data_IF_248165852574
#
_entry.id   IF_248165852574
#
_cell.length_a   1.000
_cell.length_b   1.000
_cell.length_c   1.000
_cell.angle_alpha   90.00
_cell.angle_beta   90.00
_cell.angle_gamma   90.00
#
_symmetry.space_group_name_H-M   'P 1'
#
loop_
_entity.id
_entity.type
_entity.pdbx_description
1 polymer ?
#
# COMPACT_ATOMS: atom_id res chain seq x y z
N UNK A 1 -12.72 14.82 -17.03
CA UNK A 1 -13.47 13.70 -17.96
C UNK A 1 -13.00 12.37 -18.50
N UNK A 2 -12.63 11.63 -17.25
CA UNK A 2 -11.43 10.36 -17.87
C UNK A 2 -11.81 9.59 -19.28
N UNK A 3 -13.02 9.62 -19.80
CA UNK A 3 -13.42 8.80 -21.25
C UNK A 3 -13.34 10.02 -21.96
N UNK A 4 -13.76 11.07 -21.94
CA UNK A 4 -13.65 12.48 -23.32
C UNK A 4 -11.58 12.35 -23.35
N UNK A 5 -10.64 12.04 -21.95
CA UNK A 5 -9.51 12.17 -22.38
C UNK A 5 -8.83 11.03 -22.91
N UNK A 6 -9.13 9.94 -23.00
CA UNK A 6 -9.27 8.47 -23.53
C UNK A 6 -9.55 8.50 -24.73
N UNK A 7 -10.61 9.05 -25.27
CA UNK A 7 -11.56 9.13 -26.31
C UNK A 7 -12.41 7.91 -26.63
N UNK A 8 -13.15 7.81 -25.37
CA UNK A 8 -14.15 6.93 -25.20
C UNK A 8 -15.49 7.33 -25.33
N UNK A 9 -16.47 6.69 -25.10
CA UNK A 9 -18.40 7.12 -25.09
C UNK A 9 -18.40 8.20 -23.66
N UNK A 10 -19.06 8.75 -23.35
CA UNK A 10 -19.77 9.52 -21.95
C UNK A 10 -19.89 7.95 -21.23
N UNK A 11 -19.40 8.67 -19.98
CA UNK A 11 -19.90 7.46 -18.76
C UNK A 11 -21.63 7.28 -19.09
N UNK A 12 -21.93 5.96 -18.62
CA UNK A 12 -23.10 5.86 -17.77
C UNK A 12 -23.61 6.26 -16.54
N UNK A 13 -22.53 6.58 -15.92
CA UNK A 13 -23.01 7.01 -14.61
C UNK A 13 -22.57 8.40 -14.47
N UNK A 14 -22.57 9.33 -13.74
CA UNK A 14 -21.77 10.95 -13.65
C UNK A 14 -20.37 10.63 -12.66
N UNK A 15 -20.25 9.65 -11.86
CA UNK A 15 -19.63 9.53 -10.89
C UNK A 15 -18.50 8.18 -10.76
N UNK A 16 -19.21 7.13 -12.23
CA UNK A 16 -18.16 5.83 -12.10
C UNK A 16 -18.24 6.06 -13.70
N UNK A 17 -17.05 5.11 -13.65
CA UNK A 17 -16.58 4.41 -15.07
C UNK A 17 -16.35 3.19 -15.32
N UNK A 18 -16.93 2.12 -15.95
CA UNK A 18 -16.05 1.05 -16.37
C UNK A 18 -15.70 0.42 -17.55
N UNK A 19 -14.58 0.30 -17.73
CA UNK A 19 -13.95 0.32 -19.05
C UNK A 19 -13.74 -1.40 -19.65
N UNK A 20 -13.65 -2.12 -20.40
CA UNK A 20 -12.92 -2.91 -20.65
C UNK A 20 -11.80 -2.98 -21.60
N UNK A 21 -10.80 -3.19 -21.24
CA UNK A 21 -9.81 -2.69 -21.87
C UNK A 21 -9.54 -3.58 -22.62
N UNK A 22 -10.04 -5.22 -23.40
CA UNK A 22 -9.70 -5.41 -24.32
C UNK A 22 -10.66 -4.46 -25.76
N UNK A 23 -11.75 -3.92 -25.29
CA UNK A 23 -12.22 -2.98 -26.45
C UNK A 23 -11.47 -1.60 -26.66
N UNK A 24 -10.19 -1.26 -25.39
CA UNK A 24 -9.50 0.25 -26.00
C UNK A 24 -8.35 -0.21 -26.29
N UNK A 25 -7.88 -1.20 -26.93
CA UNK A 25 -6.93 -1.99 -28.19
C UNK A 25 -6.46 -0.88 -29.17
N UNK A 26 -7.76 -0.64 -29.60
CA UNK A 26 -7.69 0.18 -30.76
C UNK A 26 -7.66 1.55 -31.21
N UNK A 27 -7.66 1.97 -29.46
CA UNK A 27 -7.43 3.77 -29.16
C UNK A 27 -5.91 4.01 -29.26
N UNK A 28 -5.27 5.11 -29.80
CA UNK A 28 -4.10 5.55 -29.53
C UNK A 28 -3.67 5.60 -27.93
N UNK A 29 -3.33 5.53 -27.87
CA UNK A 29 -2.64 5.75 -26.18
C UNK A 29 -2.59 6.82 -25.83
N UNK A 30 -3.31 7.02 -24.61
CA UNK A 30 -3.28 8.73 -24.42
C UNK A 30 -2.15 9.48 -24.33
N UNK A 31 -2.37 10.39 -24.37
CA UNK A 31 -1.23 11.05 -24.63
C UNK A 31 -0.59 11.52 -23.52
N UNK A 32 -0.41 10.31 -22.76
CA UNK A 32 0.51 10.18 -21.09
C UNK A 32 2.07 10.36 -21.11
N UNK A 33 2.69 11.12 -22.41
CA UNK A 33 3.94 11.30 -21.89
C UNK A 33 4.25 12.77 -20.96
N UNK A 34 3.61 13.00 -19.80
CA UNK A 34 3.85 13.92 -18.88
C UNK A 34 3.11 12.87 -18.10
N UNK A 35 4.26 13.24 -16.33
CA UNK A 35 3.15 12.89 -15.49
C UNK A 35 2.03 13.05 -15.50
N UNK A 36 1.08 12.54 -15.07
CA UNK A 36 -0.43 13.12 -14.58
C UNK A 36 -1.05 12.86 -13.43
N UNK A 37 -1.27 13.81 -12.66
CA UNK A 37 -1.79 13.48 -11.33
C UNK A 37 -3.21 13.61 -10.94
N UNK A 38 -3.70 11.94 -10.80
CA UNK A 38 -5.39 11.56 -11.21
C UNK A 38 -5.82 12.21 -10.03
N UNK A 39 -7.22 12.50 -9.68
CA UNK A 39 -7.92 12.38 -8.92
C UNK A 39 -9.30 11.72 -8.82
N UNK A 40 -9.25 11.11 -9.38
CA UNK A 40 -10.04 9.77 -9.51
C UNK A 40 -9.40 7.85 -8.47
N UNK A 41 -10.22 7.55 -7.89
CA UNK A 41 -10.06 6.10 -7.56
C UNK A 41 -9.85 5.09 -9.24
N UNK A 42 -9.04 4.29 -8.93
CA UNK A 42 -8.69 3.42 -10.20
C UNK A 42 -8.53 2.22 -9.44
N UNK A 43 -9.34 1.22 -9.92
CA UNK A 43 -9.19 -0.63 -9.80
C UNK A 43 -9.23 -1.11 -11.18
N UNK A 44 -8.09 -1.88 -11.24
CA UNK A 44 -7.67 -2.71 -12.84
C UNK A 44 -7.53 -4.11 -12.44
N UNK A 45 -8.04 -4.46 -13.39
CA UNK A 45 -7.62 -6.11 -13.79
C UNK A 45 -7.02 -6.41 -14.69
N UNK A 46 -5.61 -6.85 -15.02
CA UNK A 46 -4.93 -7.32 -16.42
C UNK A 46 -4.96 -8.30 -16.02
N UNK A 47 -5.20 -9.42 -17.75
CA UNK A 47 -5.13 -10.51 -17.91
C UNK A 47 -4.13 -10.71 -18.67
N UNK A 48 -3.89 -12.00 -18.61
CA UNK A 48 -3.00 -12.33 -20.18
C UNK A 48 -1.66 -11.47 -20.62
N UNK A 49 -1.23 -10.64 -20.09
CA UNK A 49 -0.38 -9.32 -20.07
C UNK A 49 1.03 -10.59 -20.27
N UNK A 50 1.23 -10.99 -21.56
CA UNK A 50 2.83 -11.29 -22.00
C UNK A 50 3.91 -10.65 -22.31
N UNK A 51 4.22 -9.56 -21.23
CA UNK A 51 5.04 -8.24 -21.00
C UNK A 51 5.63 -7.55 -19.80
N UNK A 52 6.84 -7.58 -20.09
CA UNK A 52 7.35 -6.67 -18.95
C UNK A 52 7.26 -5.25 -18.73
N UNK A 53 6.67 -5.15 -17.80
CA UNK A 53 6.10 -3.62 -17.50
C UNK A 53 7.58 -3.55 -16.97
N UNK A 54 8.06 -2.37 -17.27
CA UNK A 54 9.19 -1.40 -16.60
C UNK A 54 9.10 -0.65 -15.40
N UNK A 55 9.11 -0.44 -13.94
CA UNK A 55 8.57 0.25 -13.40
C UNK A 55 10.09 0.92 -12.92
N UNK A 56 11.14 1.89 -13.03
CA UNK A 56 12.15 2.08 -12.28
C UNK A 56 13.23 1.36 -13.41
N UNK A 57 14.10 0.45 -12.59
CA UNK A 57 14.83 -0.26 -13.17
C UNK A 57 14.66 -1.43 -12.94
N UNK A 58 13.69 -1.93 -12.65
CA UNK A 58 13.10 -3.52 -12.31
C UNK A 58 11.64 -3.45 -13.23
N UNK A 59 12.13 -4.96 -13.89
CA UNK A 59 11.41 -5.78 -14.71
C UNK A 59 10.62 -6.74 -14.60
N UNK A 60 9.47 -6.56 -14.19
CA UNK A 60 8.19 -7.84 -14.20
C UNK A 60 7.48 -9.04 -15.01
N UNK A 61 7.68 -10.22 -15.02
CA UNK A 61 7.17 -10.89 -15.84
C UNK A 61 5.80 -11.57 -14.82
N UNK A 62 4.75 -10.77 -15.62
CA UNK A 62 3.44 -11.36 -15.11
C UNK A 62 2.62 -12.29 -16.19
N UNK A 63 2.47 -13.23 -15.96
CA UNK A 63 2.07 -14.28 -16.43
C UNK A 63 0.43 -14.97 -15.53
N UNK A 64 0.45 -14.33 -14.87
CA UNK A 64 -1.33 -14.21 -14.04
C UNK A 64 -1.81 -13.06 -13.94
N UNK A 65 -3.30 -13.03 -13.57
CA UNK A 65 -3.76 -11.66 -13.48
C UNK A 65 -3.14 -10.47 -12.25
N UNK A 66 -3.43 -9.95 -12.71
CA UNK A 66 -2.76 -8.62 -11.56
C UNK A 66 -4.07 -7.71 -11.61
N UNK A 67 -4.51 -7.36 -10.25
CA UNK A 67 -5.08 -6.65 -9.80
C UNK A 67 -4.45 -5.11 -8.90
N UNK A 68 -4.30 -3.83 -9.66
CA UNK A 68 -3.61 -3.01 -9.06
C UNK A 68 -4.66 -1.80 -8.88
N UNK A 69 -4.16 -0.28 -7.94
CA UNK A 69 -5.40 0.21 -7.12
C UNK A 69 -4.05 1.82 -7.36
N UNK A 70 -4.74 3.06 -7.78
CA UNK A 70 -5.05 4.10 -7.62
C UNK A 70 -5.67 5.05 -6.72
N UNK A 71 -4.78 5.77 -5.79
CA UNK A 71 -6.17 6.63 -5.14
C UNK A 71 -5.12 8.14 -5.96
N UNK A 72 -6.65 8.98 -5.47
CA UNK A 72 -6.41 10.15 -5.98
C UNK A 72 -5.28 10.98 -5.44
N UNK A 73 -4.89 11.83 -6.13
CA UNK A 73 -3.38 12.97 -5.95
C UNK A 73 -2.22 11.86 -6.57
N UNK A 74 -2.45 10.69 -6.65
CA UNK A 74 -1.07 10.09 -7.27
C UNK A 74 -0.61 10.37 -8.41
N UNK A 75 0.98 10.43 -8.76
CA UNK A 75 1.03 10.66 -10.16
C UNK A 75 0.95 9.35 -10.69
N UNK A 76 0.59 9.47 -12.14
CA UNK A 76 0.44 8.08 -12.73
C UNK A 76 1.17 8.31 -14.11
N UNK A 77 1.87 7.78 -14.74
CA UNK A 77 2.64 7.80 -16.11
C UNK A 77 2.57 6.33 -16.90
N UNK A 78 2.56 6.33 -18.04
CA UNK A 78 2.51 4.85 -19.00
C UNK A 78 3.73 5.30 -19.42
N UNK A 79 4.55 3.84 -19.22
CA UNK A 79 6.13 3.67 -20.15
C UNK A 79 5.41 3.74 -21.88
N UNK A 80 6.41 4.13 -22.93
CA UNK A 80 6.00 4.17 -23.85
C UNK A 80 6.22 2.64 -24.70
N UNK A 81 7.17 2.26 -23.87
CA UNK A 81 7.22 0.70 -24.17
C UNK A 81 6.50 -0.55 -23.63
N UNK A 82 5.39 -0.10 -23.18
CA UNK A 82 4.27 -1.21 -22.63
C UNK A 82 3.34 -1.27 -24.41
N UNK A 83 3.13 -2.54 -24.75
CA UNK A 83 2.50 -2.86 -25.56
C UNK A 83 1.38 -3.00 -25.18
N UNK A 84 0.12 -2.52 -25.71
CA UNK A 84 -1.22 -2.58 -25.14
C UNK A 84 -2.25 -3.52 -26.26
N UNK A 85 -1.37 -4.11 -27.05
CA UNK A 85 -2.35 -4.63 -28.15
C UNK A 85 -3.00 -5.78 -27.84
N UNK A 86 -2.07 -6.69 -26.72
CA UNK A 86 -2.40 -7.90 -26.49
C UNK A 86 -3.35 -7.44 -24.94
N UNK A 87 -3.68 -7.03 -24.68
CA UNK A 87 -3.80 -6.07 -22.97
C UNK A 87 -5.69 -6.52 -22.76
N UNK A 88 -5.92 -7.09 -21.79
CA UNK A 88 -7.61 -7.76 -21.63
C UNK A 88 -7.62 -7.61 -20.34
N UNK A 89 -8.81 -7.37 -19.95
CA UNK A 89 -9.80 -7.17 -18.44
C UNK A 89 -10.25 -6.03 -18.39
N UNK A 90 -10.02 -5.07 -16.87
CA UNK A 90 -11.24 -4.73 -17.37
C UNK A 90 -10.91 -3.36 -16.04
N UNK A 91 -11.11 -2.15 -16.09
CA UNK A 91 -11.07 -0.87 -15.24
C UNK A 91 -11.81 -0.33 -14.61
N UNK A 92 -11.81 0.14 -13.58
CA UNK A 92 -13.33 0.74 -12.47
C UNK A 92 -12.58 1.97 -12.47
N UNK A 93 -13.33 2.93 -12.22
CA UNK A 93 -12.63 4.62 -12.15
C UNK A 93 -14.03 5.32 -11.58
N UNK A 94 -13.60 6.08 -10.09
CA UNK A 94 -14.65 6.24 -10.04
C UNK A 94 -13.88 7.78 -9.21
N UNK A 95 -15.03 8.29 -8.99
CA UNK A 95 -14.75 9.69 -8.03
C UNK A 95 -14.73 9.78 -6.95
N UNK A 96 -14.04 10.74 -5.80
CA UNK A 96 -14.34 10.32 -4.51
C UNK A 96 -16.04 10.72 -3.76
N UNK A 97 -16.31 11.55 -4.33
CA UNK A 97 -17.74 12.18 -4.43
C UNK A 97 -18.36 11.29 -4.31
N UNK A 98 -18.38 9.93 -5.24
CA UNK A 98 -19.57 8.41 -5.02
C UNK A 98 -19.12 7.50 -3.52
N UNK A 99 -18.14 8.21 -2.94
CA UNK A 99 -18.19 7.43 -1.12
C UNK A 99 -18.88 8.61 -0.26
N UNK A 100 -19.06 9.83 -0.33
CA UNK A 100 -18.99 11.04 0.34
C UNK A 100 -19.95 10.52 1.42
N UNK A 101 -21.59 10.43 1.51
CA UNK A 101 -22.41 9.98 2.43
C UNK A 101 -22.13 8.48 2.90
N UNK A 102 -21.13 7.45 2.76
CA UNK A 102 -21.12 6.21 3.09
C UNK A 102 -20.01 6.01 3.97
N UNK A 103 -19.77 5.36 4.70
CA UNK A 103 -19.17 4.65 5.47
C UNK A 103 -17.93 4.30 4.94
N UNK A 104 -17.81 3.58 3.71
CA UNK A 104 -16.80 3.00 2.69
C UNK A 104 -15.72 4.79 2.51
N UNK A 105 -16.38 5.46 2.36
CA UNK A 105 -15.83 6.86 1.91
C UNK A 105 -14.86 7.15 3.20
N UNK A 106 -14.46 6.88 4.42
CA UNK A 106 -13.41 6.79 5.43
C UNK A 106 -13.16 5.62 5.25
N UNK A 107 -13.57 4.24 4.98
CA UNK A 107 -12.60 3.03 5.08
C UNK A 107 -11.82 3.16 3.88
N UNK A 108 -11.81 3.55 2.76
CA UNK A 108 -11.27 3.19 1.58
C UNK A 108 -9.94 3.65 1.84
N UNK A 109 -9.58 5.05 2.61
CA UNK A 109 -8.50 5.38 2.81
C UNK A 109 -7.63 4.23 4.08
N UNK A 110 -7.94 3.52 4.60
CA UNK A 110 -7.52 2.49 5.40
C UNK A 110 -6.73 1.72 4.71
N UNK A 111 -7.44 0.94 3.37
CA UNK A 111 -6.71 -0.08 2.63
C UNK A 111 -5.21 0.42 2.35
N UNK A 112 -4.12 -0.41 2.95
CA UNK A 112 -2.73 0.46 2.61
C UNK A 112 -2.32 -0.12 0.38
N UNK A 113 -3.17 -1.04 0.06
CA UNK A 113 -2.94 -0.82 -1.18
C UNK A 113 -2.90 0.27 -2.54
N UNK A 114 -3.87 1.06 -1.89
CA UNK A 114 -3.97 2.07 -2.50
C UNK A 114 -2.53 3.35 -2.65
N UNK A 115 -2.06 2.85 -1.49
CA UNK A 115 -0.65 3.73 -1.49
C UNK A 115 0.81 2.59 -1.97
N UNK A 116 0.57 1.12 -2.16
CA UNK A 116 1.36 0.33 -2.92
C UNK A 116 2.19 1.15 -4.10
N UNK A 117 3.45 0.58 -4.09
CA UNK A 117 3.94 1.11 -5.90
C UNK A 117 3.40 -0.09 -6.63
N UNK A 118 3.39 0.35 -8.15
CA UNK A 118 2.89 -0.89 -9.16
C UNK A 118 3.74 -1.93 -9.25
N UNK A 119 4.78 -2.48 -8.34
CA UNK A 119 5.17 -3.80 -8.79
C UNK A 119 4.57 -4.39 -7.17
N UNK A 120 4.45 -3.94 -6.24
CA UNK A 120 3.67 -4.62 -5.07
C UNK A 120 2.22 -5.09 -4.87
N UNK A 121 2.13 -4.90 -7.11
CA UNK A 121 0.34 -5.25 -7.47
C UNK A 121 0.15 -6.49 -6.77
N UNK A 122 -1.36 -6.38 -6.73
CA UNK A 122 -1.64 -7.99 -6.70
C UNK A 122 -1.99 -9.46 -7.64
N UNK A 123 -1.54 -10.52 -7.40
CA UNK A 123 -1.29 -11.93 -8.27
C UNK A 123 -2.30 -11.94 -8.02
N UNK A 124 -3.62 -12.68 -8.71
CA UNK A 124 -4.48 -13.13 -8.20
C UNK A 124 -5.17 -14.62 -9.24
N UNK A 125 -5.06 -15.81 -8.47
CA UNK A 125 -5.63 -17.29 -8.78
C UNK A 125 -6.26 -16.89 -9.93
N UNK A 126 -6.25 -17.79 -10.80
CA UNK A 126 -7.72 -18.55 -11.80
C UNK A 126 -8.95 -18.37 -10.98
N UNK A 127 -9.12 -18.84 -9.84
CA UNK A 127 -10.35 -19.03 -9.31
C UNK A 127 -10.93 -17.66 -8.57
N UNK A 128 -9.48 -16.63 -7.82
CA UNK A 128 -10.14 -15.07 -7.42
C UNK A 128 -9.76 -14.78 -8.38
N UNK A 129 -9.44 -14.85 -10.25
CA UNK A 129 -10.16 -13.58 -10.84
C UNK A 129 -11.20 -13.75 -11.50
N UNK A 130 -12.06 -15.37 -11.47
CA UNK A 130 -13.06 -15.45 -11.49
C UNK A 130 -14.20 -14.93 -10.61
N UNK A 131 -13.69 -15.01 -9.94
CA UNK A 131 -14.78 -14.11 -8.51
C UNK A 131 -14.75 -12.72 -8.65
N UNK A 132 -13.33 -12.14 -8.86
CA UNK A 132 -13.41 -10.86 -9.78
C UNK A 132 -14.06 -10.06 -10.59
N UNK A 133 -14.46 -11.07 -11.97
CA UNK A 133 -15.18 -10.85 -12.92
C UNK A 133 -16.42 -11.18 -12.64
N UNK A 134 -17.13 -12.00 -11.62
CA UNK A 134 -18.23 -12.09 -11.51
C UNK A 134 -19.17 -10.78 -10.33
N UNK A 135 -18.30 -10.33 -9.64
CA UNK A 135 -18.31 -9.08 -8.73
C UNK A 135 -18.31 -7.87 -9.73
N UNK A 136 -17.46 -7.88 -10.93
CA UNK A 136 -17.41 -7.07 -11.97
C UNK A 136 -18.70 -6.80 -12.68
N UNK A 137 -18.93 -8.18 -13.04
CA UNK A 137 -20.46 -8.37 -13.63
C UNK A 137 -21.51 -7.52 -13.14
N UNK A 138 -21.73 -8.05 -11.56
CA UNK A 138 -22.78 -7.41 -11.10
C UNK A 138 -22.84 -5.71 -10.86
N UNK A 139 -21.56 -4.89 -11.12
CA UNK A 139 -21.39 -3.68 -10.87
C UNK A 139 -21.62 -3.28 -12.29
N UNK A 140 -21.23 -4.02 -13.62
CA UNK A 140 -21.63 -3.26 -14.37
C UNK A 140 -23.26 -3.74 -15.14
N UNK A 141 -23.69 -4.92 -14.59
CA UNK A 141 -25.24 -5.05 -14.57
C UNK A 141 -25.93 -3.54 -14.19
N UNK A 142 -25.90 -3.50 -12.71
CA UNK A 142 -26.26 -1.45 -11.87
C UNK A 142 -25.68 -0.62 -13.17
N UNK A 143 -24.51 -0.39 -13.44
CA UNK A 143 -23.97 0.55 -14.05
C UNK A 143 -24.58 0.93 -15.15
N UNK A 144 -24.98 0.34 -16.26
CA UNK A 144 -25.82 0.09 -17.38
C UNK A 144 -27.57 0.68 -17.15
N UNK A 145 -27.93 0.28 -16.01
CA UNK A 145 -29.41 0.36 -15.76
C UNK A 145 -29.33 1.82 -16.07
N UNK A 146 -30.88 2.45 -16.21
CA UNK A 146 -31.20 3.74 -15.92
C UNK A 146 -30.83 3.85 -14.39
N UNK A 147 -30.05 5.12 -13.87
CA UNK A 147 -29.75 5.49 -12.45
C UNK A 147 -31.33 6.16 -11.66
N UNK A 148 -31.65 5.93 -10.71
CA UNK A 148 -32.82 5.64 -9.44
C UNK A 148 -31.98 5.87 -8.02
N UNK A 149 -32.99 6.39 -7.14
CA UNK A 149 -32.59 6.79 -5.95
C UNK A 149 -31.67 5.73 -5.30
N UNK A 150 -31.36 4.56 -5.69
CA UNK A 150 -30.69 3.09 -5.01
C UNK A 150 -29.77 3.01 -5.64
N UNK A 151 -29.48 3.27 -7.38
CA UNK A 151 -28.05 3.04 -7.75
C UNK A 151 -27.09 3.22 -6.89
N UNK A 152 -26.75 4.35 -6.06
CA UNK A 152 -25.78 4.57 -6.03
C UNK A 152 -25.26 3.87 -4.46
N UNK A 153 -26.45 3.31 -3.73
CA UNK A 153 -26.61 2.32 -2.79
C UNK A 153 -26.21 1.20 -3.03
N UNK A 154 -26.76 0.50 -4.16
CA UNK A 154 -26.21 -0.59 -4.66
C UNK A 154 -24.54 -0.57 -5.09
N UNK A 155 -24.38 0.42 -5.97
CA UNK A 155 -22.87 0.01 -6.39
C UNK A 155 -22.10 0.50 -5.68
N UNK A 156 -22.17 1.31 -3.99
CA UNK A 156 -21.24 1.59 -3.17
C UNK A 156 -20.93 0.00 -2.44
N UNK A 157 -22.03 -0.40 -1.99
CA UNK A 157 -22.41 -1.85 -1.55
C UNK A 157 -21.64 -2.63 -2.26
N UNK A 158 -21.35 -3.16 -3.65
CA UNK A 158 -20.46 -3.90 -4.75
C UNK A 158 -19.19 -3.75 -4.57
N UNK A 159 -18.81 -2.32 -4.50
CA UNK A 159 -17.49 -1.83 -4.21
C UNK A 159 -16.94 -2.05 -3.10
N UNK A 160 -17.69 -2.00 -1.44
CA UNK A 160 -17.05 -2.11 -0.49
C UNK A 160 -16.90 -3.89 -0.78
N UNK A 161 -17.93 -4.60 -1.28
CA UNK A 161 -17.39 -6.46 -1.17
C UNK A 161 -16.17 -6.90 -2.02
N UNK A 162 -16.06 -5.51 -3.33
CA UNK A 162 -14.67 -5.80 -4.19
C UNK A 162 -13.60 -6.01 -3.34
N UNK A 163 -13.52 -4.49 -2.82
CA UNK A 163 -12.17 -3.79 -2.03
C UNK A 163 -12.28 -4.90 -0.50
N UNK A 164 -13.17 -5.69 -0.31
CA UNK A 164 -12.91 -6.73 0.97
C UNK A 164 -12.02 -7.82 0.54
N UNK A 165 -12.85 -8.45 -0.87
CA UNK A 165 -11.99 -9.38 -1.17
C UNK A 165 -10.42 -8.93 -1.79
N UNK A 166 -10.51 -8.23 -2.55
CA UNK A 166 -9.36 -7.32 -2.61
C UNK A 166 -8.10 -7.68 -1.58
N UNK A 167 -8.36 -6.79 0.06
CA UNK A 167 -7.66 -6.91 0.88
C UNK A 167 -7.72 -8.21 1.48
N UNK A 168 -8.52 -9.36 1.12
CA UNK A 168 -8.30 -10.62 1.58
C UNK A 168 -7.44 -11.15 0.82
N UNK A 169 -7.41 -10.80 -0.23
CA UNK A 169 -6.27 -11.14 -1.30
C UNK A 169 -4.69 -10.92 -1.12
N UNK A 170 -4.67 -9.86 -0.53
CA UNK A 170 -3.30 -9.26 -0.36
C UNK A 170 -2.86 -10.06 1.04
N UNK A 171 -3.54 -10.04 2.00
CA UNK A 171 -3.16 -10.79 3.20
C UNK A 171 -3.29 -12.54 2.42
N UNK A 172 -3.73 -13.09 1.92
CA UNK A 172 -3.35 -14.08 1.20
C UNK A 172 -1.78 -14.33 0.96
N UNK A 173 -1.25 -13.51 -0.25
CA UNK A 173 -0.94 -13.50 -0.83
C UNK A 173 0.73 -13.00 -0.24
N UNK A 174 0.61 -12.04 1.11
CA UNK A 174 1.97 -11.94 1.95
C UNK A 174 1.88 -13.38 2.89
N UNK A 175 0.80 -14.25 3.09
CA UNK A 175 1.43 -15.66 3.60
C UNK A 175 1.71 -16.73 2.86
N UNK A 176 0.90 -16.26 1.75
CA UNK A 176 1.59 -17.41 0.78
C UNK A 176 3.14 -17.29 -0.06
N UNK A 177 3.34 -16.46 -0.30
CA UNK A 177 5.08 -16.24 -0.82
C UNK A 177 5.94 -15.91 0.24
N UNK A 178 5.50 -17.19 1.05
CA UNK A 178 6.49 -17.28 1.91
C UNK A 178 7.98 -16.97 1.72
N UNK A 179 8.52 -17.51 0.67
CA UNK A 179 9.96 -17.48 0.02
C UNK A 179 10.54 -16.00 0.25
N UNK A 180 9.82 -15.14 -0.67
CA UNK A 180 10.13 -14.18 -1.14
C UNK A 180 9.74 -13.12 0.20
N UNK A 181 8.54 -13.34 0.69
CA UNK A 181 8.46 -12.38 2.00
C UNK A 181 9.26 -12.34 3.12
N UNK A 182 9.39 -13.78 3.50
CA UNK A 182 10.31 -14.21 4.54
C UNK A 182 12.09 -13.82 4.40
N UNK A 183 12.12 -13.66 3.00
CA UNK A 183 13.70 -13.20 2.78
C UNK A 183 13.47 -11.42 3.03
N UNK A 184 12.18 -10.37 2.61
CA UNK A 184 12.05 -9.53 2.96
C UNK A 184 11.91 -8.98 4.21
N UNK A 185 11.50 -10.26 5.05
CA UNK A 185 11.31 -10.06 6.74
C UNK A 185 12.79 -9.94 7.51
N UNK A 186 13.78 -10.89 6.72
CA UNK A 186 14.51 -11.17 7.38
C UNK A 186 15.42 -10.18 6.97
N UNK A 187 15.81 -9.59 5.73
CA UNK A 187 16.54 -8.16 5.29
C UNK A 187 15.63 -6.93 6.33
N UNK A 188 14.99 -6.83 6.70
CA UNK A 188 14.22 -5.84 7.23
C UNK A 188 14.68 -5.81 8.81
N UNK A 189 14.70 -7.29 9.37
CA UNK A 189 15.10 -7.56 10.70
C UNK A 189 16.89 -7.02 10.59
N UNK A 190 17.78 -7.56 9.67
CA UNK A 190 19.21 -7.39 9.54
C UNK A 190 19.42 -5.90 9.56
N UNK A 191 18.40 -4.94 8.79
CA UNK A 191 18.43 -3.73 8.47
C UNK A 191 18.01 -2.67 9.85
N UNK A 192 17.11 -3.31 10.64
CA UNK A 192 16.65 -3.00 11.61
C UNK A 192 17.78 -3.03 12.74
N UNK A 193 18.06 -4.18 13.09
CA UNK A 193 19.85 -4.66 13.89
C UNK A 193 20.77 -3.96 13.84
N UNK A 194 21.30 -4.03 12.72
CA UNK A 194 22.52 -2.47 11.52
C UNK A 194 22.49 -1.47 12.26
N UNK A 195 20.83 -0.67 11.68
CA UNK A 195 20.60 0.44 12.68
C UNK A 195 21.28 0.77 13.98
N UNK A 196 20.69 -0.35 14.93
CA UNK A 196 20.92 -0.52 15.95
C UNK A 196 21.55 -0.53 16.96
N UNK A 197 22.73 -1.36 16.35
CA UNK A 197 23.95 -1.76 16.46
C UNK A 197 25.55 -1.02 16.06
N UNK A 198 24.98 0.16 15.74
CA UNK A 198 26.33 1.38 15.13
C UNK A 198 26.40 1.86 15.90
N UNK A 199 27.72 2.41 16.22
CA UNK A 199 28.01 3.41 17.54
C UNK A 199 27.96 4.62 17.17
N UNK A 200 27.51 5.84 18.15
CA UNK A 200 27.16 7.38 17.99
C UNK A 200 25.63 7.54 17.52
N UNK A 201 25.76 8.54 17.17
CA UNK A 201 24.38 9.47 17.39
C UNK A 201 23.54 9.28 16.29
N UNK A 202 22.81 8.95 15.86
CA UNK A 202 22.13 8.35 14.71
C UNK A 202 20.55 8.95 15.13
N UNK A 203 20.17 9.42 13.65
CA UNK A 203 18.54 10.30 13.48
C UNK A 203 17.40 8.86 14.01
N UNK A 204 16.40 9.43 14.73
CA UNK A 204 15.34 8.49 14.92
C UNK A 204 15.20 7.66 13.20
N UNK A 205 15.02 6.39 13.33
CA UNK A 205 15.03 6.01 12.21
C UNK A 205 13.79 5.57 11.64
N UNK A 206 12.94 6.33 10.52
CA UNK A 206 11.30 6.44 10.26
C UNK A 206 11.13 4.84 9.45
N UNK A 207 9.72 4.71 9.17
CA UNK A 207 9.67 3.81 8.43
C UNK A 207 9.69 3.89 7.13
N UNK A 208 9.97 4.81 6.42
CA UNK A 208 10.35 5.32 4.88
C UNK A 208 12.29 5.03 4.74
N UNK A 209 12.97 5.53 5.93
CA UNK A 209 14.00 4.48 5.66
C UNK A 209 14.19 3.26 5.62
N UNK A 210 13.28 2.38 6.12
CA UNK A 210 13.63 1.03 6.08
C UNK A 210 13.01 0.47 4.18
N UNK A 211 11.67 0.88 4.12
CA UNK A 211 10.73 1.05 3.20
C UNK A 211 11.80 1.31 2.00
N UNK A 212 12.46 2.46 1.97
CA UNK A 212 13.36 2.91 0.31
C UNK A 212 14.99 1.70 1.23
N UNK A 213 15.24 1.33 1.63
CA UNK A 213 16.40 0.43 1.70
C UNK A 213 15.66 -0.89 1.07
N UNK A 214 14.40 -1.25 1.51
CA UNK A 214 13.79 -2.45 0.86
C UNK A 214 13.43 -2.25 -0.49
N UNK A 215 13.42 -1.30 -1.15
CA UNK A 215 12.48 -0.68 -2.43
C UNK A 215 11.21 -0.99 -2.10
N UNK A 216 10.75 -0.64 -1.33
CA UNK A 216 9.25 -0.94 -1.20
C UNK A 216 8.66 0.17 -0.57
N UNK A 217 7.44 0.01 -0.80
CA UNK A 217 6.46 1.54 -0.60
C UNK A 217 6.52 1.38 1.20
N UNK A 218 6.34 2.51 2.49
CA UNK A 218 6.01 2.25 3.48
C UNK A 218 4.28 1.96 3.59
N UNK A 219 3.68 1.58 2.95
CA UNK A 219 2.31 0.95 3.19
C UNK A 219 2.74 -0.57 3.22
N UNK A 220 3.32 -1.24 1.91
CA UNK A 220 3.73 -2.35 2.10
C UNK A 220 4.03 -3.00 2.62
N UNK A 221 5.36 -2.37 3.27
CA UNK A 221 6.39 -2.45 4.29
C UNK A 221 5.48 -2.98 5.92
N UNK A 222 4.56 -2.00 6.40
CA UNK A 222 3.69 -2.29 6.78
C UNK A 222 2.94 -3.24 7.27
N UNK A 223 1.98 -3.56 6.14
CA UNK A 223 0.80 -4.80 6.00
C UNK A 223 1.62 -5.75 5.91
N UNK A 224 2.95 -6.13 5.03
CA UNK A 224 3.34 -7.37 4.76
C UNK A 224 3.71 -7.92 6.33
N UNK A 225 4.82 -6.47 7.16
CA UNK A 225 4.85 -6.96 8.67
C UNK A 225 4.08 -7.05 9.42
N UNK A 226 2.73 -6.37 9.86
CA UNK A 226 1.59 -7.23 10.02
C UNK A 226 1.00 -8.51 9.80
N UNK A 227 1.24 -8.66 8.52
CA UNK A 227 0.56 -10.19 8.45
C UNK A 227 2.18 -11.56 8.60
N UNK A 228 2.87 -11.02 8.48
CA UNK A 228 4.09 -12.09 9.03
C UNK A 228 4.30 -12.31 10.36
N UNK A 229 3.70 -11.11 11.34
CA UNK A 229 4.61 -10.80 12.43
C UNK A 229 3.54 -10.17 13.77
N UNK A 230 2.51 -9.86 12.96
CA UNK A 230 1.13 -9.26 13.65
C UNK A 230 1.38 -8.07 14.44
N UNK A 231 2.64 -7.28 14.11
CA UNK A 231 3.31 -5.77 14.08
C UNK A 231 3.28 -4.90 13.52
N UNK A 232 3.36 -4.16 13.50
CA UNK A 232 3.41 -2.66 12.33
C UNK A 232 5.65 -2.47 12.08
N UNK A 233 5.54 -1.79 11.83
CA UNK A 233 7.21 -1.44 11.41
C UNK A 233 7.15 -0.38 12.47
N UNK A 234 6.38 0.57 12.74
CA UNK A 234 6.39 1.45 13.43
C UNK A 234 6.76 0.65 15.38
N UNK A 235 5.90 -0.23 15.25
CA UNK A 235 5.74 -1.24 16.70
C UNK A 235 7.29 -2.00 17.13
N UNK A 236 8.28 -2.81 15.44
CA UNK A 236 9.09 -3.77 15.61
C UNK A 236 10.89 -2.23 15.66
N UNK A 237 10.39 -0.70 15.46
CA UNK A 237 11.06 0.43 15.74
C UNK A 237 10.92 0.91 16.88
N UNK A 238 10.35 0.82 17.56
CA UNK A 238 9.85 1.10 19.08
C UNK A 238 11.11 0.23 20.05
N UNK A 239 10.73 -1.30 19.55
CA UNK A 239 10.76 -2.20 20.26
C UNK A 239 12.20 -2.17 20.10
N UNK A 240 12.98 -2.38 18.87
CA UNK A 240 14.60 -1.95 18.98
C UNK A 240 14.88 -1.02 19.46
N UNK A 241 14.63 0.15 19.46
CA UNK A 241 15.05 1.55 20.20
C UNK A 241 14.70 1.25 21.98
N UNK A 242 13.94 0.84 22.45
CA UNK A 242 13.45 0.35 23.49
C UNK A 242 14.76 -0.52 24.27
N UNK A 243 15.37 -1.36 23.33
CA UNK A 243 16.29 -2.76 23.76
C UNK A 243 17.43 -1.90 23.78
N UNK A 244 17.97 -1.17 22.58
CA UNK A 244 19.20 -0.24 22.85
C UNK A 244 19.00 1.09 23.81
N UNK A 245 18.02 1.34 24.37
CA UNK A 245 17.57 2.13 25.97
C UNK A 245 17.99 1.53 26.61
N UNK A 246 17.67 0.69 26.82
CA UNK A 246 17.76 -0.01 28.23
C UNK A 246 19.42 -0.79 28.19
N UNK A 247 19.84 -1.17 27.34
CA UNK A 247 21.38 -1.61 27.09
C UNK A 247 22.21 -0.19 28.02
N UNK A 248 21.90 0.93 27.30
CA UNK A 248 22.96 2.14 27.43
C UNK A 248 22.29 2.97 28.98
N UNK A 249 21.32 2.62 29.33
CA UNK A 249 20.87 3.14 30.73
C UNK A 249 21.49 1.83 31.73
N UNK A 250 22.00 0.65 31.31
CA UNK A 250 22.84 -0.22 31.99
C UNK A 250 24.23 -0.23 31.82
N UNK A 251 24.77 0.18 30.77
CA UNK A 251 26.19 -0.49 30.52
C UNK A 251 26.48 0.44 30.76
N UNK A 252 26.09 2.18 30.92
CA UNK A 252 26.94 3.33 30.68
C UNK A 252 26.54 4.63 31.62
N UNK A 253 27.39 5.49 31.93
CA UNK A 253 27.41 6.41 32.66
C UNK A 253 26.33 7.52 32.38
N UNK A 254 25.71 7.58 31.15
CA UNK A 254 25.17 8.44 30.53
C UNK A 254 23.92 8.88 31.30
N UNK A 255 23.39 9.91 31.53
CA UNK A 255 22.32 10.50 31.92
C UNK A 255 21.05 10.25 31.34
N UNK A 256 19.99 10.34 31.68
CA UNK A 256 18.51 10.04 31.19
C UNK A 256 18.47 11.12 29.81
N UNK A 257 18.68 12.09 29.80
CA UNK A 257 18.95 13.31 29.09
C UNK A 257 20.15 12.74 27.90
N UNK A 258 21.07 12.90 28.39
CA UNK A 258 22.32 12.32 26.94
C UNK A 258 21.63 10.73 26.69
N UNK A 259 21.42 10.03 27.09
CA UNK A 259 20.81 8.54 26.42
C UNK A 259 19.82 8.93 25.19
N UNK A 260 18.63 9.92 25.83
CA UNK A 260 17.63 10.69 24.91
C UNK A 260 18.47 10.61 23.55
N UNK A 261 19.42 11.43 23.26
CA UNK A 261 20.11 12.16 22.73
C UNK A 261 21.05 11.51 21.86
N UNK A 262 21.86 10.26 22.42
CA UNK A 262 22.16 9.40 21.85
C UNK A 262 21.19 8.39 20.94
N UNK A 263 20.21 8.06 21.47
CA UNK A 263 19.10 7.59 20.76
C UNK A 263 18.61 8.25 19.32
N UNK A 264 19.08 9.59 19.25
CA UNK A 264 18.74 10.26 18.37
C UNK A 264 17.11 11.22 18.81
N UNK A 265 16.84 11.30 19.73
CA UNK A 265 15.51 12.28 20.45
C UNK A 265 16.07 13.56 20.31
N UNK A 266 15.04 14.65 19.67
CA UNK A 266 15.53 15.95 19.71
C UNK A 266 14.73 16.42 21.35
N UNK A 267 14.12 16.25 21.72
CA UNK A 267 13.43 16.18 22.69
C UNK A 267 13.51 14.93 24.00
N UNK A 268 14.29 14.84 25.02
CA UNK A 268 14.37 14.28 25.90
C UNK A 268 12.92 13.55 26.25
N UNK A 269 12.06 14.54 26.84
CA UNK A 269 10.35 14.19 27.17
C UNK A 269 9.88 13.47 26.29
N UNK A 270 9.84 13.29 25.16
CA UNK A 270 9.05 12.15 24.29
C UNK A 270 9.95 10.62 24.67
N UNK A 271 11.05 10.69 24.65
CA UNK A 271 11.86 9.35 25.01
C UNK A 271 11.22 8.89 26.08
N UNK A 272 11.37 9.64 27.18
CA UNK A 272 10.68 9.64 28.70
C UNK A 272 9.45 8.78 28.55
N UNK A 273 8.24 9.63 27.78
CA UNK A 273 7.24 9.06 27.50
C UNK A 273 7.07 7.73 26.91
N UNK A 274 7.46 7.39 25.74
CA UNK A 274 7.76 6.25 24.95
C UNK A 274 8.30 5.35 25.61
N UNK A 275 9.30 5.29 26.28
CA UNK A 275 10.13 4.54 27.42
C UNK A 275 9.01 3.99 28.42
N UNK A 276 8.84 4.92 29.11
CA UNK A 276 7.54 4.65 30.36
C UNK A 276 6.19 3.73 29.41
N UNK A 277 5.56 4.31 28.59
CA UNK A 277 4.35 3.72 27.69
C UNK A 277 4.93 2.38 27.27
N UNK A 278 6.03 1.64 27.15
CA UNK A 278 6.46 0.51 26.33
C UNK A 278 7.10 -0.08 27.65
N UNK A 279 7.79 0.02 28.69
CA UNK A 279 8.24 -0.75 30.20
C UNK A 279 7.33 -0.78 31.08
N UNK A 280 6.47 0.62 30.99
CA UNK A 280 6.10 0.76 32.44
C UNK A 280 6.76 1.62 33.47
N UNK A 281 7.97 1.69 33.40
CA UNK A 281 8.90 2.42 34.19
C UNK A 281 9.72 3.82 33.46
N UNK A 282 9.50 4.84 34.18
CA UNK A 282 10.53 5.82 33.37
C UNK A 282 11.95 5.51 33.30
N UNK A 283 12.81 5.58 32.33
CA UNK A 283 14.26 5.04 32.33
C UNK A 283 14.73 5.62 33.76
N UNK A 284 15.25 6.08 34.35
CA UNK A 284 15.60 6.65 35.84
C UNK A 284 14.86 5.59 36.85
N UNK A 285 13.84 5.52 36.92
CA UNK A 285 13.41 3.84 37.65
C UNK A 285 14.08 2.33 37.50
N UNK A 286 14.15 2.40 35.81
CA UNK A 286 14.45 0.88 35.66
C UNK A 286 15.79 1.29 35.81
N UNK A 287 16.47 2.05 35.58
CA UNK A 287 17.97 2.30 35.79
C UNK A 287 18.02 1.77 37.44
N UNK A 288 17.42 2.25 38.28
CA UNK A 288 17.56 2.23 39.60
C UNK A 288 17.19 0.59 40.03
N UNK A 289 16.40 0.21 39.39
CA UNK A 289 15.83 -1.43 39.66
C UNK A 289 16.51 -2.68 38.73
N UNK A 290 17.58 -2.17 38.33
CA UNK A 290 18.82 -3.08 37.66
C UNK A 290 20.14 -3.06 38.41
N UNK A 291 20.15 -1.60 39.51
CA UNK A 291 21.10 -1.57 40.92
C UNK A 291 20.75 -2.28 42.03
#
# INVERSE_FOLDING_TARGET
DYTRFCGLPAPAHPLLTLLDLGQTRHLPPPPMRTPVVQQLYTIWLKKDFRGRLHYGHQSYDFREGVLGFVAPGQVFSVDETVDISELSGWMLVFHPDLLLKYPLGKKIASYGFFSYAVHEALHVSAQEEALLDALLSTIRSEYERPIDAFSQDVLVSQLEVLLSYANRFYHRQFLTRRVAEHDQLSRFEALLLGYFTQDGELPLPTVHYFADALAVSPAYLGDMLRALTGQTTQQHIHHALIEKAKRLLLTTSLTVNETAFQLGFEYPQYFNRLFKSKTGLTPAAFRQSAN
#
